data_IF_274616520806
#
_entry.id   IF_274616520806
#
_cell.length_a   1.000
_cell.length_b   1.000
_cell.length_c   1.000
_cell.angle_alpha   90.00
_cell.angle_beta   90.00
_cell.angle_gamma   90.00
#
_symmetry.space_group_name_H-M   'P 1'
#
loop_
_entity.id
_entity.type
_entity.pdbx_description
1 polymer ?
#
# COMPACT_ATOMS: atom_id res chain seq x y z
N UNK A 1 -30.75 -61.16 12.15
CA UNK A 1 -30.70 -59.50 12.73
C UNK A 1 -29.50 -58.97 13.10
N UNK A 2 -28.72 -58.40 11.61
CA UNK A 2 -27.75 -57.69 11.93
C UNK A 2 -27.50 -57.09 10.66
N UNK A 3 -27.33 -55.66 10.15
CA UNK A 3 -27.79 -55.07 9.39
C UNK A 3 -26.49 -54.96 8.59
N UNK A 4 -26.75 -54.70 7.17
CA UNK A 4 -25.39 -54.17 6.13
C UNK A 4 -24.85 -52.80 6.08
N UNK A 5 -24.42 -52.21 5.58
CA UNK A 5 -23.37 -51.75 4.27
C UNK A 5 -22.71 -51.21 4.02
N UNK A 6 -21.97 -52.33 2.74
CA UNK A 6 -21.68 -52.07 1.28
C UNK A 6 -20.48 -50.53 1.25
N UNK A 7 -19.38 -50.94 0.79
CA UNK A 7 -18.60 -49.71 0.79
C UNK A 7 -18.05 -50.17 -0.81
N UNK A 8 -18.79 -49.32 -1.79
CA UNK A 8 -18.30 -49.45 -3.13
C UNK A 8 -17.52 -48.36 -3.73
N UNK A 9 -15.99 -48.76 -3.72
CA UNK A 9 -15.44 -47.82 -4.54
C UNK A 9 -15.43 -48.25 -6.08
N UNK A 10 -15.93 -46.48 -6.37
CA UNK A 10 -15.51 -46.06 -8.07
C UNK A 10 -14.80 -44.58 -7.65
N UNK A 11 -13.51 -44.81 -8.49
CA UNK A 11 -12.90 -43.35 -9.00
C UNK A 11 -13.62 -42.27 -9.79
N UNK A 12 -13.14 -41.50 -9.23
CA UNK A 12 -13.48 -40.33 -10.00
C UNK A 12 -11.88 -39.07 -10.14
N UNK A 13 -11.69 -39.26 -11.25
CA UNK A 13 -10.09 -38.88 -11.62
C UNK A 13 -11.01 -37.22 -12.16
N UNK A 14 -10.32 -35.85 -10.98
CA UNK A 14 -10.93 -34.83 -11.68
C UNK A 14 -9.68 -33.80 -12.29
N UNK A 15 -10.70 -33.23 -12.98
CA UNK A 15 -10.08 -32.62 -14.90
C UNK A 15 -8.67 -31.12 -14.38
N UNK A 16 -7.92 -31.39 -14.85
CA UNK A 16 -6.90 -30.17 -14.63
C UNK A 16 -8.02 -29.29 -15.60
N UNK A 17 -8.39 -28.34 -14.89
CA UNK A 17 -8.64 -27.21 -15.88
C UNK A 17 -7.35 -25.63 -16.32
N UNK A 18 -7.26 -26.31 -17.27
CA UNK A 18 -6.41 -25.63 -17.90
C UNK A 18 -7.42 -24.37 -18.30
N UNK A 19 -7.71 -23.30 -17.63
CA UNK A 19 -8.40 -22.20 -18.20
C UNK A 19 -7.36 -21.22 -19.09
N UNK A 20 -7.47 -21.43 -20.28
CA UNK A 20 -7.14 -20.82 -21.26
C UNK A 20 -8.13 -19.22 -21.61
N UNK A 21 -8.49 -18.58 -20.39
CA UNK A 21 -9.13 -17.35 -20.72
C UNK A 21 -7.96 -16.18 -19.69
N UNK A 22 -7.79 -15.22 -20.53
CA UNK A 22 -7.34 -13.93 -20.17
C UNK A 22 -8.53 -13.06 -19.49
N UNK A 23 -8.90 -13.71 -18.48
CA UNK A 23 -9.57 -12.90 -17.23
C UNK A 23 -8.68 -12.23 -16.49
N UNK A 24 -8.85 -10.46 -17.40
CA UNK A 24 -7.85 -9.44 -16.83
C UNK A 24 -7.83 -9.88 -14.84
N UNK A 25 -7.02 -10.48 -14.37
CA UNK A 25 -6.64 -10.57 -13.11
C UNK A 25 -6.67 -9.04 -12.97
N UNK A 26 -8.00 -8.88 -12.04
CA UNK A 26 -7.93 -7.31 -11.59
C UNK A 26 -7.15 -7.57 -10.06
N UNK A 27 -6.56 -6.78 -9.90
CA UNK A 27 -5.64 -6.92 -8.54
C UNK A 27 -6.19 -6.08 -7.54
N UNK A 28 -6.20 -6.69 -6.46
CA UNK A 28 -6.90 -5.68 -5.31
C UNK A 28 -5.82 -4.51 -4.94
N UNK A 29 -6.77 -3.53 -4.09
CA UNK A 29 -5.88 -2.57 -3.45
C UNK A 29 -4.45 -2.76 -3.26
N UNK A 30 -4.44 -3.17 -2.51
CA UNK A 30 -3.07 -3.64 -1.53
C UNK A 30 -2.09 -3.81 -2.99
N UNK A 31 -1.93 -5.54 -3.74
CA UNK A 31 -1.83 -5.58 -5.09
C UNK A 31 -1.46 -4.61 -5.73
N UNK A 32 -2.05 -3.61 -5.89
CA UNK A 32 -1.97 -2.69 -6.82
C UNK A 32 -1.31 -1.40 -6.38
N UNK A 33 -0.84 -1.41 -5.19
CA UNK A 33 0.06 -0.54 -4.49
C UNK A 33 1.02 -1.22 -4.16
N UNK A 34 1.18 -2.52 -4.26
CA UNK A 34 2.87 -3.40 -3.97
C UNK A 34 3.12 -3.10 -5.41
N UNK A 35 2.09 -3.14 -6.63
CA UNK A 35 3.26 -3.05 -8.27
C UNK A 35 3.28 -1.56 -7.73
N UNK A 36 2.73 -0.65 -7.58
CA UNK A 36 3.25 0.79 -7.54
C UNK A 36 4.62 1.06 -6.70
N UNK A 37 4.96 0.11 -5.29
CA UNK A 37 5.44 0.38 -4.80
C UNK A 37 7.26 -0.25 -5.36
N UNK A 38 6.63 -1.62 -5.93
CA UNK A 38 7.69 -1.73 -7.00
C UNK A 38 8.04 -0.46 -7.94
N UNK A 39 7.14 -0.75 -8.95
CA UNK A 39 7.36 0.70 -9.89
C UNK A 39 8.48 1.94 -9.08
N UNK A 40 7.87 2.21 -8.22
CA UNK A 40 8.74 3.59 -7.41
C UNK A 40 10.24 3.15 -7.30
N UNK A 41 10.10 2.03 -6.30
CA UNK A 41 11.60 1.67 -6.44
C UNK A 41 12.43 1.40 -7.25
N UNK A 42 11.78 0.89 -8.39
CA UNK A 42 12.73 0.96 -9.86
C UNK A 42 13.13 1.90 -11.10
N UNK A 43 11.93 2.60 -10.99
CA UNK A 43 11.90 3.58 -11.66
C UNK A 43 11.52 5.36 -11.33
N UNK A 44 11.46 4.72 -10.24
CA UNK A 44 11.07 6.28 -9.35
C UNK A 44 12.33 6.38 -7.86
N UNK A 45 13.21 5.91 -7.64
CA UNK A 45 13.76 5.99 -6.69
C UNK A 45 14.63 7.02 -6.29
N UNK A 46 15.09 8.22 -7.35
CA UNK A 46 15.93 9.08 -7.41
C UNK A 46 14.90 10.53 -6.73
N UNK A 47 13.13 10.42 -7.06
CA UNK A 47 12.60 11.06 -6.28
C UNK A 47 11.94 10.30 -5.37
N UNK A 48 12.59 10.84 -3.80
CA UNK A 48 11.93 9.95 -2.42
C UNK A 48 10.80 9.98 -2.08
N UNK A 49 9.49 10.76 -2.49
CA UNK A 49 8.60 10.84 -2.75
C UNK A 49 7.57 11.48 -3.81
N UNK A 50 6.23 11.09 -3.83
CA UNK A 50 5.55 12.01 -4.78
C UNK A 50 4.12 11.32 -4.77
N UNK A 51 3.78 12.20 -5.73
CA UNK A 51 1.94 11.52 -6.01
C UNK A 51 2.30 11.21 -7.55
N UNK A 52 1.39 10.28 -7.77
CA UNK A 52 1.05 10.00 -9.65
C UNK A 52 -0.85 10.25 -9.61
N UNK A 53 -0.68 10.96 -10.47
CA UNK A 53 -2.27 10.86 -10.84
C UNK A 53 -2.58 9.89 -11.85
N UNK A 54 -3.78 9.14 -11.69
CA UNK A 54 -4.26 8.25 -12.47
C UNK A 54 -5.83 8.10 -12.99
N UNK A 55 -5.70 9.41 -12.85
CA UNK A 55 -7.66 10.05 -12.92
C UNK A 55 -8.28 9.62 -11.82
N UNK A 56 -9.10 8.46 -11.82
CA UNK A 56 -9.62 8.16 -10.82
C UNK A 56 -9.12 7.63 -9.58
N UNK A 57 -8.02 7.20 -9.38
CA UNK A 57 -6.87 7.34 -8.22
C UNK A 57 -5.68 8.16 -8.38
N UNK A 58 -5.44 8.35 -7.07
CA UNK A 58 -3.90 8.68 -6.85
C UNK A 58 -2.85 7.66 -6.30
N UNK A 59 -1.69 7.33 -6.71
CA UNK A 59 -0.81 6.61 -6.09
C UNK A 59 0.20 7.80 -5.29
N UNK A 60 0.44 7.46 -3.69
CA UNK A 60 1.28 8.34 -2.92
C UNK A 60 2.02 7.72 -2.67
N UNK A 61 3.82 7.85 -2.67
CA UNK A 61 4.89 6.90 -2.74
C UNK A 61 5.96 7.52 -2.02
N UNK A 62 6.84 6.77 -1.18
CA UNK A 62 8.23 7.14 -0.43
C UNK A 62 9.14 6.22 -0.78
N UNK A 63 10.44 6.56 -1.45
CA UNK A 63 11.34 5.87 -1.04
C UNK A 63 12.25 5.78 -0.31
N UNK A 64 12.08 5.95 0.82
CA UNK A 64 13.28 5.95 2.51
C UNK A 64 13.20 5.00 3.59
N UNK A 65 13.07 4.10 2.98
CA UNK A 65 13.74 2.75 4.00
C UNK A 65 12.33 2.64 5.03
N UNK A 66 11.19 1.92 4.39
CA UNK A 66 10.17 1.78 5.55
C UNK A 66 10.14 1.02 6.37
N UNK A 67 10.63 -0.39 6.36
CA UNK A 67 11.09 -1.43 7.34
C UNK A 67 12.66 -1.14 8.08
N UNK A 68 13.14 -0.22 7.29
CA UNK A 68 14.71 0.20 7.99
C UNK A 68 14.45 1.18 9.30
N UNK A 69 13.18 2.16 9.59
CA UNK A 69 12.99 2.51 10.88
C UNK A 69 11.29 2.85 11.08
N UNK A 70 11.13 3.22 11.98
CA UNK A 70 9.84 4.12 12.65
C UNK A 70 9.49 5.32 11.73
N UNK A 71 10.06 6.52 11.05
CA UNK A 71 9.73 7.75 10.64
C UNK A 71 9.00 7.74 9.46
N UNK A 72 9.41 6.26 8.25
CA UNK A 72 7.99 6.22 7.58
C UNK A 72 6.91 5.64 7.68
N UNK A 73 6.79 5.26 8.71
CA UNK A 73 6.04 4.45 9.38
C UNK A 73 4.41 5.36 9.98
N UNK A 74 5.25 6.02 10.78
CA UNK A 74 4.55 7.45 10.98
C UNK A 74 4.19 8.61 10.14
N UNK A 75 4.69 8.93 9.13
CA UNK A 75 4.54 9.60 7.53
C UNK A 75 3.49 8.57 7.47
N UNK A 76 3.45 7.58 6.65
CA UNK A 76 2.31 7.16 6.05
C UNK A 76 0.90 6.91 7.12
N UNK A 77 1.12 6.92 8.43
CA UNK A 77 0.27 7.50 9.14
C UNK A 77 -0.80 8.72 9.47
N UNK A 78 0.30 9.80 9.02
CA UNK A 78 0.22 11.01 8.62
C UNK A 78 -0.78 11.02 7.40
N UNK A 79 -0.41 10.75 6.50
CA UNK A 79 -0.67 10.57 4.94
C UNK A 79 -2.26 10.26 4.94
N UNK A 80 -2.14 9.09 5.98
CA UNK A 80 -3.73 8.45 5.22
C UNK A 80 -4.85 9.01 6.38
N UNK A 81 -4.39 10.32 7.38
CA UNK A 81 -4.92 10.94 8.76
C UNK A 81 -5.26 12.14 7.67
N UNK A 82 -4.74 12.61 6.94
CA UNK A 82 -4.99 13.89 5.87
C UNK A 82 -5.47 13.58 4.79
N UNK A 83 -5.73 12.31 3.81
CA UNK A 83 -6.03 11.68 3.01
C UNK A 83 -7.54 11.57 3.39
N UNK A 84 -8.10 10.67 4.26
CA UNK A 84 -9.34 11.09 4.54
C UNK A 84 -10.20 12.39 5.26
N UNK A 85 -8.85 13.52 5.61
CA UNK A 85 -9.84 15.22 5.60
C UNK A 85 -10.18 15.56 4.25
N UNK A 86 -9.65 15.06 2.73
CA UNK A 86 -10.20 15.53 1.39
C UNK A 86 -11.09 14.82 0.87
N UNK A 87 -11.70 13.62 1.80
CA UNK A 87 -12.34 13.10 1.00
C UNK A 87 -11.97 11.86 0.55
N UNK A 88 -11.11 11.93 -0.05
CA UNK A 88 -10.08 11.00 -0.95
C UNK A 88 -10.02 9.39 -0.31
N UNK A 89 -10.00 8.13 -0.40
CA UNK A 89 -9.73 6.85 0.40
C UNK A 89 -9.01 6.43 0.38
N UNK A 90 -7.58 5.82 0.99
CA UNK A 90 -6.85 4.99 1.32
C UNK A 90 -7.00 3.55 0.86
N UNK A 91 -7.13 3.15 -0.10
CA UNK A 91 -7.71 1.82 -0.43
C UNK A 91 -6.85 0.59 -0.30
N UNK A 92 -5.79 0.80 -0.26
CA UNK A 92 -4.59 -0.14 -0.73
C UNK A 92 -2.99 0.95 0.22
N UNK A 93 -2.42 -0.15 0.38
CA UNK A 93 -1.20 -0.19 0.84
C UNK A 93 -0.18 -1.46 0.55
N UNK A 94 1.22 -1.12 0.03
CA UNK A 94 1.82 -1.92 -0.55
C UNK A 94 3.15 -1.44 -0.72
N UNK A 95 4.10 -2.50 -0.38
CA UNK A 95 5.49 -2.39 -0.61
C UNK A 95 6.34 -2.83 -1.64
N UNK A 96 7.43 -2.53 -1.89
CA UNK A 96 8.19 -2.90 -2.92
C UNK A 96 9.22 -4.59 -2.00
N UNK A 97 9.24 -5.32 -2.75
CA UNK A 97 10.02 -6.73 -2.32
C UNK A 97 11.43 -6.54 -1.69
N UNK A 98 11.60 -5.72 -1.30
CA UNK A 98 13.11 -5.16 -0.45
C UNK A 98 11.99 -4.32 0.94
N UNK A 99 11.01 -4.13 1.22
CA UNK A 99 10.55 -3.43 2.26
C UNK A 99 10.90 -2.14 2.15
N UNK A 100 11.54 -1.39 1.32
CA UNK A 100 12.48 0.11 1.17
C UNK A 100 11.48 1.17 0.98
N UNK A 101 10.81 1.05 -0.38
CA UNK A 101 9.86 1.70 -1.14
C UNK A 101 8.25 1.20 -0.80
N UNK A 102 7.35 2.20 -0.53
CA UNK A 102 5.83 2.00 -0.29
C UNK A 102 4.65 2.76 -1.05
N UNK A 103 4.09 2.71 -1.35
CA UNK A 103 2.94 2.79 -1.88
C UNK A 103 1.51 3.35 -1.14
N UNK A 104 0.97 3.84 -0.88
CA UNK A 104 -1.01 4.01 -0.94
C UNK A 104 -1.38 4.09 -2.40
N UNK A 105 -2.33 3.84 -2.72
CA UNK A 105 -3.44 3.09 -3.94
C UNK A 105 -4.70 4.36 -2.82
N UNK A 106 -5.01 5.29 -3.07
CA UNK A 106 -6.07 6.43 -3.11
C UNK A 106 -7.14 6.62 -3.89
N UNK A 107 -8.45 5.91 -3.64
CA UNK A 107 -9.28 6.49 -4.55
C UNK A 107 -10.05 7.65 -4.69
N UNK A 108 -10.49 8.58 -5.68
CA UNK A 108 -11.36 9.69 -5.06
C UNK A 108 -13.08 8.96 -5.78
N UNK A 109 -13.38 8.50 -4.96
CA UNK A 109 -15.18 8.11 -5.60
C UNK A 109 -15.84 9.15 -6.08
N UNK A 110 -15.62 10.47 -5.69
CA UNK A 110 -16.48 12.09 -5.73
C UNK A 110 -16.23 12.01 -7.33
N UNK A 111 -14.93 11.61 -8.01
CA UNK A 111 -14.47 12.26 -9.34
C UNK A 111 -14.35 13.61 -9.24
N UNK A 112 -14.43 14.14 -8.42
CA UNK A 112 -13.56 15.57 -8.82
C UNK A 112 -12.10 15.68 -8.65
N UNK A 113 -11.91 16.87 -9.14
CA UNK A 113 -10.36 17.25 -9.65
C UNK A 113 -9.41 17.05 -8.38
N UNK A 114 -8.73 16.03 -7.97
CA UNK A 114 -7.76 16.35 -6.83
C UNK A 114 -6.76 17.27 -7.38
N UNK A 115 -6.12 18.15 -6.64
CA UNK A 115 -5.61 19.16 -6.56
C UNK A 115 -4.53 18.83 -5.87
N UNK A 116 -3.46 18.07 -7.18
CA UNK A 116 -1.87 17.29 -6.84
C UNK A 116 -0.81 18.02 -6.40
N UNK A 117 -0.85 19.10 -6.69
CA UNK A 117 0.24 19.89 -6.05
C UNK A 117 -0.18 20.43 -4.47
N UNK A 118 -1.14 20.58 -3.89
CA UNK A 118 -1.50 20.33 -3.08
C UNK A 118 -1.46 19.21 -1.81
N UNK A 119 -1.57 18.02 -2.29
CA UNK A 119 -1.49 17.08 -2.03
C UNK A 119 0.15 16.69 -2.20
N UNK A 120 0.80 16.75 -3.29
CA UNK A 120 2.20 16.96 -2.90
C UNK A 120 2.69 17.35 -1.68
N UNK A 121 2.77 18.32 -1.51
CA UNK A 121 3.03 19.61 -0.49
C UNK A 121 2.21 19.18 1.21
N UNK A 122 1.49 18.39 0.88
CA UNK A 122 0.82 17.94 2.24
C UNK A 122 1.77 16.57 2.57
N UNK A 123 2.11 15.49 1.56
CA UNK A 123 3.13 14.69 1.77
C UNK A 123 4.01 15.18 2.11
N UNK A 124 5.00 15.98 1.69
CA UNK A 124 5.79 16.78 2.12
C UNK A 124 6.12 16.77 3.56
N UNK A 125 4.86 17.69 4.08
CA UNK A 125 4.65 18.08 5.72
C UNK A 125 4.73 16.82 6.22
N UNK A 126 4.15 16.00 6.30
CA UNK A 126 3.88 14.85 6.60
C UNK A 126 5.20 14.31 7.08
N UNK A 127 5.79 13.96 5.93
CA UNK A 127 7.06 13.60 6.03
C UNK A 127 8.09 14.18 6.89
N UNK A 128 8.11 15.62 6.98
CA UNK A 128 8.63 16.57 7.70
C UNK A 128 8.29 16.67 8.97
N UNK A 129 7.04 16.88 9.78
CA UNK A 129 6.66 16.02 11.00
C UNK A 129 7.27 14.99 11.72
N UNK A 130 6.99 14.04 10.94
CA UNK A 130 7.55 12.16 11.27
C UNK A 130 8.50 12.18 11.47
N UNK A 131 9.54 13.17 10.44
CA UNK A 131 11.50 13.20 11.25
C UNK A 131 11.09 14.31 12.38
N UNK A 132 10.74 15.03 12.79
CA UNK A 132 10.62 16.23 13.34
C UNK A 132 10.43 15.07 15.11
N UNK A 133 9.10 14.21 14.67
CA UNK A 133 8.52 13.86 16.08
C UNK A 133 10.00 12.40 16.40
N UNK A 134 10.41 11.90 15.33
CA UNK A 134 11.45 10.60 15.55
C UNK A 134 12.43 11.39 16.23
N UNK A 135 13.13 12.58 16.09
CA UNK A 135 14.02 13.05 16.52
C UNK A 135 14.19 14.21 18.18
N UNK A 136 12.98 14.44 18.26
CA UNK A 136 12.22 14.76 19.89
C UNK A 136 12.62 13.72 20.55
N UNK A 137 11.70 12.31 20.21
CA UNK A 137 11.83 11.08 21.29
C UNK A 137 13.50 10.70 21.96
N UNK A 138 14.39 11.00 20.52
CA UNK A 138 15.79 10.30 21.07
C UNK A 138 16.25 11.19 22.10
N UNK A 139 16.02 12.31 22.55
CA UNK A 139 16.33 13.62 23.60
C UNK A 139 15.76 13.50 24.96
N UNK A 140 14.83 12.77 24.77
CA UNK A 140 13.87 12.47 26.36
C UNK A 140 14.42 11.05 27.20
N UNK A 141 14.93 10.23 26.45
CA UNK A 141 15.78 9.22 26.86
C UNK A 141 17.01 9.67 27.87
N UNK A 142 17.78 10.83 27.32
CA UNK A 142 18.82 11.22 27.91
C UNK A 142 18.91 12.13 29.69
N UNK A 143 17.61 12.32 29.56
CA UNK A 143 17.08 13.14 30.42
C UNK A 143 16.63 12.28 31.99
N UNK A 144 16.74 11.25 32.05
CA UNK A 144 16.08 10.49 33.19
C UNK A 144 17.87 9.77 33.93
N UNK A 145 18.63 9.99 33.72
CA UNK A 145 19.69 9.33 34.80
C UNK A 145 20.03 10.86 35.76
#
# INVERSE_FOLDING_TARGET
MKTNESDTSMTQVEQKNEDSGSSAVRLTPDGMATAAAEFTSRCMFHWHRGVIDCGDKVVIFGNDGYELGNTADREVQLIREYIETTGLHADGFGLDSGGYSWAIVATNYSRLSVDIPKLETAVNECFRTAWQESRGSSNKENEQC
#
